data_IF_053578316686
#
_entry.id   IF_053578316686
#
_cell.length_a   1.000
_cell.length_b   1.000
_cell.length_c   1.000
_cell.angle_alpha   90.00
_cell.angle_beta   90.00
_cell.angle_gamma   90.00
#
_symmetry.space_group_name_H-M   'P 1'
#
loop_
_entity.id
_entity.type
_entity.pdbx_description
1 polymer ?
#
# COMPACT_ATOMS: atom_id res chain seq x y z
N UNK A 1 10.37 -8.62 -10.68
CA UNK A 1 10.30 -8.45 -9.31
C UNK A 1 8.54 -8.51 -9.35
N UNK A 2 7.82 -8.05 -9.96
CA UNK A 2 6.47 -8.52 -9.90
C UNK A 2 6.06 -9.58 -9.97
N UNK A 3 6.35 -11.00 -9.62
CA UNK A 3 6.28 -12.13 -9.85
C UNK A 3 5.34 -12.31 -8.40
N UNK A 4 3.96 -13.59 -8.64
CA UNK A 4 2.84 -13.42 -8.18
C UNK A 4 3.03 -13.77 -6.26
N UNK A 5 4.11 -14.61 -6.09
CA UNK A 5 4.21 -14.91 -4.67
C UNK A 5 5.06 -13.79 -4.35
N UNK A 6 5.55 -13.56 -3.03
CA UNK A 6 6.63 -12.98 -2.55
C UNK A 6 7.31 -13.83 -2.65
N UNK A 7 7.96 -15.40 -2.75
CA UNK A 7 8.70 -15.86 -2.54
C UNK A 7 9.97 -15.89 -4.12
N UNK A 8 8.88 -15.55 -4.92
CA UNK A 8 9.28 -15.57 -6.34
C UNK A 8 9.49 -14.50 -6.89
N UNK A 9 9.56 -13.17 -5.98
CA UNK A 9 9.86 -12.34 -6.17
C UNK A 9 10.91 -11.70 -5.37
N UNK A 10 11.46 -12.51 -4.29
CA UNK A 10 12.76 -12.05 -3.45
C UNK A 10 13.61 -12.96 -4.25
N UNK A 11 13.02 -14.32 -4.67
CA UNK A 11 14.20 -15.39 -5.36
C UNK A 11 14.59 -14.82 -6.59
N UNK A 12 13.52 -13.52 -7.58
CA UNK A 12 14.29 -12.75 -8.55
C UNK A 12 14.98 -11.92 -8.30
N UNK A 13 14.76 -11.15 -6.88
CA UNK A 13 15.50 -10.22 -6.88
C UNK A 13 17.22 -10.62 -6.08
N UNK A 14 17.21 -11.93 -5.33
CA UNK A 14 18.64 -12.47 -5.27
C UNK A 14 19.02 -12.88 -6.33
N UNK A 15 18.68 -12.97 -7.77
CA UNK A 15 19.18 -13.30 -9.26
C UNK A 15 19.32 -12.14 -9.81
N UNK A 16 18.76 -11.21 -9.80
CA UNK A 16 18.92 -9.79 -10.13
C UNK A 16 20.21 -8.86 -9.67
N UNK A 17 20.03 -9.31 -8.42
CA UNK A 17 21.55 -8.64 -7.50
C UNK A 17 23.04 -9.26 -8.03
N UNK A 18 22.82 -10.25 -8.85
CA UNK A 18 23.95 -10.83 -9.18
C UNK A 18 24.94 -9.94 -10.16
N UNK A 19 23.85 -9.54 -10.83
CA UNK A 19 24.66 -8.28 -11.75
C UNK A 19 24.43 -7.11 -11.91
N UNK A 20 23.12 -6.47 -10.91
CA UNK A 20 23.43 -5.46 -10.46
C UNK A 20 24.65 -4.60 -9.75
N UNK A 21 24.25 -3.26 -10.54
CA UNK A 21 25.39 -2.44 -9.79
C UNK A 21 24.25 -0.94 -9.51
N UNK A 22 24.45 -0.99 -8.56
CA UNK A 22 23.56 0.53 -7.99
C UNK A 22 24.12 1.82 -8.08
N UNK A 23 23.85 2.81 -8.46
CA UNK A 23 24.20 4.32 -8.44
C UNK A 23 24.76 4.11 -6.89
N UNK A 24 25.52 5.29 -6.52
CA UNK A 24 25.70 5.88 -5.27
C UNK A 24 24.33 6.30 -4.63
N UNK A 25 24.45 5.78 -3.35
CA UNK A 25 23.41 6.67 -2.10
C UNK A 25 23.50 7.87 -1.99
N UNK A 26 22.78 8.79 -2.49
CA UNK A 26 22.76 10.10 -1.99
C UNK A 26 21.79 10.40 -0.43
N UNK A 27 22.72 10.75 0.21
CA UNK A 27 22.28 11.58 1.51
C UNK A 27 20.97 11.87 1.49
N UNK A 28 20.53 13.02 0.70
CA UNK A 28 19.30 13.90 0.48
C UNK A 28 18.49 13.23 0.14
N UNK A 29 18.43 12.23 -0.65
CA UNK A 29 17.40 11.56 -1.41
C UNK A 29 17.00 10.23 -0.28
N UNK A 30 15.65 10.94 -0.24
CA UNK A 30 15.03 10.69 1.22
C UNK A 30 13.25 9.97 0.49
N UNK A 31 12.28 9.30 0.28
CA UNK A 31 11.13 8.64 0.03
C UNK A 31 10.52 7.71 1.40
N UNK A 32 9.96 8.27 2.15
CA UNK A 32 9.07 7.50 3.09
C UNK A 32 7.77 7.58 3.07
N UNK A 33 7.43 7.57 1.47
CA UNK A 33 6.15 7.75 1.35
C UNK A 33 5.59 7.12 -0.32
N UNK A 34 6.28 5.48 0.17
CA UNK A 34 6.15 4.79 -1.07
C UNK A 34 4.44 4.03 -0.93
N UNK A 35 3.89 3.80 -1.95
CA UNK A 35 2.91 2.55 -2.07
C UNK A 35 3.33 1.79 -3.00
N UNK A 36 2.60 0.40 -2.47
CA UNK A 36 2.74 -0.99 -3.31
C UNK A 36 1.53 -1.45 -4.11
N UNK A 37 1.26 -3.13 -4.15
CA UNK A 37 0.22 -3.37 -4.71
C UNK A 37 0.08 -3.70 -4.13
N UNK A 38 -0.13 -3.68 -2.21
CA UNK A 38 -0.91 -3.69 -0.97
C UNK A 38 -2.10 -1.98 -1.28
N UNK A 39 -1.81 -1.53 -1.85
CA UNK A 39 -2.73 -0.97 -2.02
C UNK A 39 -3.46 -0.39 -3.52
N UNK A 40 -2.84 0.43 -4.48
CA UNK A 40 -2.77 0.65 -5.80
C UNK A 40 -1.73 0.81 -6.48
N UNK A 41 -0.40 0.69 -6.07
CA UNK A 41 0.93 0.76 -6.78
C UNK A 41 0.67 -0.58 -8.09
N UNK A 42 1.56 -0.16 -9.13
CA UNK A 42 2.10 -1.06 -9.90
C UNK A 42 3.52 -1.99 -9.67
N UNK A 43 3.78 -1.28 -8.49
CA UNK A 43 5.01 -2.29 -7.80
C UNK A 43 4.80 -3.06 -6.51
N UNK A 44 5.26 -4.74 -6.72
CA UNK A 44 5.36 -5.33 -5.55
C UNK A 44 6.14 -4.48 -4.39
N UNK A 45 6.16 -4.55 -3.38
CA UNK A 45 7.01 -4.58 -2.05
C UNK A 45 8.59 -4.44 -3.09
N UNK A 46 8.87 -5.85 -3.00
CA UNK A 46 10.27 -6.25 -3.29
C UNK A 46 10.60 -5.02 -4.65
N UNK A 47 9.85 -5.47 -5.80
CA UNK A 47 10.04 -4.21 -7.08
C UNK A 47 10.19 -2.74 -6.34
N UNK A 48 9.87 -1.95 -5.40
CA UNK A 48 9.70 -0.45 -4.71
C UNK A 48 10.67 -0.79 -4.09
N UNK A 49 11.41 -1.16 -3.42
CA UNK A 49 13.21 -0.96 -2.58
C UNK A 49 13.74 -1.27 -3.90
N UNK A 50 13.87 -1.77 -5.00
CA UNK A 50 14.49 -2.21 -5.95
C UNK A 50 14.74 -0.74 -6.57
N UNK A 51 13.63 -0.15 -7.50
CA UNK A 51 13.60 0.73 -7.75
C UNK A 51 14.14 1.87 -6.84
N UNK A 52 13.43 2.46 -5.75
CA UNK A 52 14.44 3.20 -5.10
C UNK A 52 15.71 3.26 -4.83
N UNK A 53 16.38 1.92 -4.57
CA UNK A 53 17.64 1.83 -4.47
C UNK A 53 18.05 2.44 -6.05
N UNK A 54 17.49 1.73 -7.08
CA UNK A 54 18.31 2.39 -8.71
C UNK A 54 18.21 3.70 -8.43
N UNK A 55 17.11 4.46 -8.41
CA UNK A 55 17.15 5.69 -8.10
C UNK A 55 17.88 6.57 -7.10
N UNK A 56 18.79 6.29 -6.52
CA UNK A 56 19.79 6.57 -5.51
C UNK A 56 19.39 6.99 -4.17
N UNK A 57 17.95 7.15 -4.04
CA UNK A 57 17.42 6.62 -2.81
C UNK A 57 18.47 6.07 -1.44
N UNK A 58 19.01 6.84 -0.09
CA UNK A 58 19.78 6.28 0.76
C UNK A 58 18.44 5.81 1.59
N UNK A 59 17.50 6.30 1.73
CA UNK A 59 16.28 5.70 2.42
C UNK A 59 14.70 5.24 1.89
N UNK A 60 14.12 4.79 2.31
CA UNK A 60 12.59 4.25 1.60
C UNK A 60 11.91 4.00 2.98
N UNK A 61 10.22 4.19 2.76
CA UNK A 61 9.46 3.80 3.37
C UNK A 61 8.38 3.62 2.55
N UNK A 62 7.69 2.38 3.35
CA UNK A 62 6.08 1.60 2.64
C UNK A 62 5.34 2.24 3.36
N UNK A 63 4.21 3.13 2.48
CA UNK A 63 3.02 3.66 3.49
C UNK A 63 1.86 3.45 2.58
N UNK A 64 1.14 1.96 2.76
CA UNK A 64 -0.18 1.71 1.90
C UNK A 64 -1.15 1.81 2.70
N UNK A 65 -2.52 2.24 2.01
CA UNK A 65 -3.49 2.63 2.17
C UNK A 65 -4.31 1.06 2.99
N UNK A 66 -4.95 1.21 4.30
CA UNK A 66 -5.21 0.39 5.53
C UNK A 66 -4.53 -1.10 5.89
N UNK A 67 -3.04 -1.12 5.18
CA UNK A 67 -2.66 -2.26 5.17
C UNK A 67 -1.05 -2.05 5.31
N UNK A 68 -0.57 -2.73 6.17
CA UNK A 68 0.72 -3.09 6.68
C UNK A 68 1.32 -4.18 6.00
N UNK A 69 0.33 -4.83 5.22
CA UNK A 69 0.92 -6.70 5.24
C UNK A 69 2.07 -6.42 3.89
N UNK A 70 2.04 -5.53 2.89
CA UNK A 70 3.33 -5.57 1.97
C UNK A 70 4.82 -5.21 3.00
N UNK A 71 4.71 -4.93 4.10
CA UNK A 71 5.84 -4.55 4.85
C UNK A 71 6.91 -5.62 5.23
N UNK A 72 6.21 -6.80 5.49
CA UNK A 72 7.42 -7.75 5.68
C UNK A 72 8.39 -8.07 4.45
N UNK A 73 7.75 -8.10 3.36
CA UNK A 73 8.39 -8.36 2.12
C UNK A 73 9.45 -7.02 1.89
N UNK A 74 8.73 -6.36 2.20
CA UNK A 74 9.59 -4.78 2.07
C UNK A 74 10.89 -4.93 2.65
N UNK A 75 11.00 -4.92 3.80
CA UNK A 75 12.20 -5.54 5.29
C UNK A 75 12.86 -6.17 4.66
N UNK A 76 12.38 -7.33 3.77
CA UNK A 76 13.55 -8.72 3.52
C UNK A 76 14.43 -8.31 2.09
N UNK A 77 13.41 -7.28 1.13
CA UNK A 77 13.98 -6.77 0.01
C UNK A 77 15.14 -6.06 0.15
N UNK A 78 14.87 -5.09 1.42
CA UNK A 78 15.70 -4.01 1.59
C UNK A 78 17.13 -4.51 2.58
N UNK A 79 16.88 -5.63 3.31
CA UNK A 79 17.89 -6.28 4.06
C UNK A 79 18.90 -6.76 2.77
N UNK A 80 18.23 -7.74 1.60
CA UNK A 80 19.07 -8.72 0.57
C UNK A 80 19.45 -7.06 -0.50
N UNK A 81 19.04 -5.66 -0.44
CA UNK A 81 19.48 -4.91 -1.14
C UNK A 81 20.48 -3.50 -0.13
N UNK A 82 20.77 -4.20 0.95
CA UNK A 82 21.32 -3.18 2.28
C UNK A 82 21.03 -1.62 2.14
N UNK A 83 19.47 -1.90 2.62
CA UNK A 83 18.96 -0.22 2.00
C UNK A 83 18.40 -0.11 3.69
N UNK A 84 18.76 0.98 4.31
CA UNK A 84 17.97 1.24 5.74
C UNK A 84 16.55 1.45 4.90
N UNK A 85 15.18 1.17 5.78
CA UNK A 85 14.01 1.45 5.33
C UNK A 85 13.06 1.43 6.44
N UNK A 86 11.76 2.33 6.66
CA UNK A 86 10.90 2.57 7.59
C UNK A 86 9.50 1.85 6.97
N UNK A 87 8.52 1.34 7.85
CA UNK A 87 7.53 1.09 7.74
C UNK A 87 6.79 1.48 8.13
N UNK A 88 5.48 1.54 7.83
CA UNK A 88 3.94 2.63 8.24
C UNK A 88 2.73 2.00 7.03
N UNK A 89 2.15 2.99 7.31
CA UNK A 89 0.91 2.70 6.46
C UNK A 89 -0.04 4.22 6.52
N UNK A 90 -1.13 4.54 5.58
CA UNK A 90 -1.77 5.86 5.37
C UNK A 90 -3.69 4.95 5.65
N UNK A 91 -4.21 5.56 6.60
CA UNK A 91 -5.14 5.16 7.21
C UNK A 91 -6.12 6.72 7.39
N UNK A 92 -7.19 6.73 6.79
CA UNK A 92 -8.31 7.82 7.18
C UNK A 92 -8.95 7.98 8.41
N UNK A 93 -8.97 9.17 9.10
CA UNK A 93 -8.99 9.56 10.50
C UNK A 93 -10.67 10.14 10.60
N UNK A 94 -11.20 9.98 10.93
CA UNK A 94 -12.64 10.73 11.62
C UNK A 94 -11.98 11.94 12.83
N UNK A 95 -12.02 13.27 12.32
CA UNK A 95 -11.60 14.24 13.05
C UNK A 95 -13.22 14.54 14.27
N UNK A 96 -14.21 13.95 14.46
CA UNK A 96 -15.37 14.07 15.23
C UNK A 96 -14.61 14.14 16.71
N UNK A 97 -15.04 15.22 17.41
CA UNK A 97 -14.84 15.27 18.45
C UNK A 97 -13.40 16.11 19.05
N UNK A 98 -12.89 16.40 17.87
CA UNK A 98 -11.65 17.42 17.58
C UNK A 98 -11.86 18.59 17.20
N UNK A 99 -10.63 19.54 17.30
CA UNK A 99 -11.12 21.33 17.20
C UNK A 99 -10.78 21.03 15.53
N UNK A 100 -10.97 19.93 14.32
CA UNK A 100 -10.70 20.28 13.45
C UNK A 100 -12.71 19.54 12.52
N UNK A 101 -13.25 19.46 13.30
CA UNK A 101 -14.37 18.59 13.46
C UNK A 101 -15.37 19.63 12.16
N UNK A 102 -16.02 19.03 11.58
CA UNK A 102 -16.64 19.77 10.62
C UNK A 102 -15.83 20.35 9.42
N UNK A 103 -14.72 20.63 9.81
CA UNK A 103 -13.66 21.08 8.64
C UNK A 103 -12.69 20.00 7.57
N UNK A 104 -12.69 20.90 6.29
CA UNK A 104 -12.06 20.26 5.52
C UNK A 104 -10.38 20.44 5.43
N UNK A 105 -9.97 19.21 5.74
CA UNK A 105 -8.34 19.41 5.81
C UNK A 105 -7.63 18.99 4.59
N UNK A 106 -7.24 17.83 4.45
CA UNK A 106 -6.25 17.19 3.18
C UNK A 106 -6.97 16.42 2.41
N UNK A 107 -8.37 16.02 3.04
CA UNK A 107 -8.95 15.00 2.23
C UNK A 107 -9.84 15.81 1.31
N UNK A 108 -9.65 15.59 -0.17
CA UNK A 108 -10.60 16.64 -1.15
C UNK A 108 -12.21 16.45 -1.31
N UNK A 109 -12.25 14.81 -0.39
CA UNK A 109 -13.72 14.13 -0.87
C UNK A 109 -14.22 14.45 0.19
N UNK A 110 -14.42 14.53 1.35
CA UNK A 110 -15.10 14.10 2.72
C UNK A 110 -14.27 15.65 3.85
N UNK A 111 -15.62 15.79 4.35
CA UNK A 111 -14.82 17.24 5.86
C UNK A 111 -15.30 16.34 6.93
N UNK A 112 -14.64 16.65 7.54
CA UNK A 112 -14.50 15.96 8.46
C UNK A 112 -13.13 14.93 8.92
N UNK A 113 -12.71 14.22 7.73
CA UNK A 113 -11.95 12.83 7.89
C UNK A 113 -10.64 13.81 6.88
N UNK A 114 -9.58 12.78 7.53
CA UNK A 114 -8.18 13.55 6.80
C UNK A 114 -7.13 12.35 6.84
N UNK A 115 -6.47 12.05 5.91
CA UNK A 115 -5.96 11.22 5.59
C UNK A 115 -4.56 11.25 6.52
N UNK A 116 -4.35 10.27 7.18
CA UNK A 116 -2.95 9.97 8.31
C UNK A 116 -1.88 9.13 7.87
N UNK A 117 -0.96 9.31 8.12
CA UNK A 117 0.11 8.36 8.06
C UNK A 117 0.59 7.69 9.59
N UNK A 118 0.86 6.82 9.30
CA UNK A 118 1.38 5.73 10.58
C UNK A 118 2.75 5.48 10.36
N UNK A 119 3.66 6.60 10.76
CA UNK A 119 5.39 6.00 10.20
C UNK A 119 6.08 4.92 11.08
N UNK A 120 7.16 4.32 10.91
CA UNK A 120 8.36 3.87 11.69
C UNK A 120 7.38 3.17 12.76
N UNK A 121 6.46 2.17 12.57
CA UNK A 121 6.01 1.22 13.37
C UNK A 121 7.58 0.26 14.00
N UNK A 122 6.88 -0.80 14.46
CA UNK A 122 7.81 -1.58 15.27
C UNK A 122 7.58 -2.68 14.38
N UNK A 123 8.89 -3.28 13.71
CA UNK A 123 9.03 -5.04 13.09
C UNK A 123 8.00 -5.80 13.48
N UNK A 124 7.95 -6.03 15.17
CA UNK A 124 7.16 -6.50 16.09
C UNK A 124 5.34 -6.84 16.02
N UNK A 125 5.44 -5.38 15.50
CA UNK A 125 3.75 -4.75 15.81
C UNK A 125 2.94 -5.43 14.44
N UNK A 126 3.75 -5.93 13.20
CA UNK A 126 3.33 -5.53 12.08
C UNK A 126 1.51 -6.29 12.15
N UNK A 127 1.66 -7.63 12.73
CA UNK A 127 0.84 -8.64 12.95
C UNK A 127 -0.26 -7.80 13.84
N UNK A 128 -0.07 -6.78 15.07
CA UNK A 128 -0.84 -6.34 15.86
C UNK A 128 -1.66 -4.74 14.72
N UNK A 129 -0.66 -4.71 14.16
CA UNK A 129 -1.68 -3.27 13.49
C UNK A 129 -2.50 -4.13 12.32
N UNK A 130 -2.04 -5.11 11.58
CA UNK A 130 -3.22 -5.98 10.86
C UNK A 130 -4.32 -6.11 11.31
N UNK A 131 -3.89 -6.58 12.42
CA UNK A 131 -5.30 -6.93 12.83
C UNK A 131 -6.16 -5.69 13.57
N UNK A 132 -5.39 -4.78 13.98
CA UNK A 132 -6.48 -3.41 14.54
C UNK A 132 -7.22 -3.20 13.06
N UNK A 133 -6.42 -2.98 11.79
CA UNK A 133 -7.59 -2.94 10.25
C UNK A 133 -7.77 -3.29 10.07
N UNK A 134 -8.13 -4.73 10.49
CA UNK A 134 -9.06 -5.81 9.62
C UNK A 134 -10.54 -4.99 9.30
N UNK A 135 -11.14 -4.71 10.71
CA UNK A 135 -12.11 -3.84 10.79
C UNK A 135 -12.73 -2.86 9.81
N UNK A 136 -11.78 -2.22 9.42
CA UNK A 136 -11.27 -1.00 8.88
C UNK A 136 -11.47 -1.65 7.16
N UNK A 137 -11.07 -2.34 7.11
CA UNK A 137 -10.65 -3.12 5.17
C UNK A 137 -12.18 -4.01 5.17
N UNK A 138 -12.52 -4.55 6.13
CA UNK A 138 -14.19 -5.06 5.85
C UNK A 138 -14.80 -3.65 5.50
N UNK A 139 -15.11 -2.56 5.98
CA UNK A 139 -15.73 -1.81 5.96
C UNK A 139 -15.88 -1.06 4.65
N UNK A 140 -14.38 -1.19 4.04
CA UNK A 140 -13.68 -0.45 2.98
C UNK A 140 -14.46 -1.64 1.56
N UNK A 141 -14.16 -2.70 1.87
CA UNK A 141 -15.07 -3.89 1.06
C UNK A 141 -16.30 -3.85 1.27
N UNK A 142 -17.44 -3.45 1.76
CA UNK A 142 -18.76 -3.14 1.96
C UNK A 142 -18.94 -1.73 1.07
N UNK A 143 -18.22 -1.05 1.23
CA UNK A 143 -18.23 0.05 0.64
C UNK A 143 -18.13 0.18 -1.06
N UNK A 144 -17.33 -0.38 -1.31
CA UNK A 144 -16.81 -0.59 -2.72
C UNK A 144 -18.03 -1.52 -3.27
N UNK A 145 -18.47 -2.67 -2.94
CA UNK A 145 -19.47 -3.62 -3.09
C UNK A 145 -20.63 -2.54 -3.48
N UNK A 146 -20.67 -1.83 -2.72
CA UNK A 146 -21.98 -0.43 -2.73
C UNK A 146 -21.47 0.21 -4.02
N UNK A 147 -20.23 0.64 -4.17
CA UNK A 147 -20.11 1.37 -5.24
C UNK A 147 -20.26 0.29 -6.67
N UNK A 148 -19.43 -0.54 -6.87
CA UNK A 148 -19.39 -1.39 -7.71
C UNK A 148 -21.42 -1.29 -8.47
N UNK A 149 -22.84 -1.68 -7.61
CA UNK A 149 -23.60 -2.03 -7.61
C UNK A 149 -24.16 -0.23 -8.15
N UNK A 150 -23.52 0.71 -7.34
CA UNK A 150 -24.07 2.13 -8.11
C UNK A 150 -23.77 2.36 -9.33
N UNK A 151 -22.56 1.84 -10.24
CA UNK A 151 -21.60 1.95 -11.59
C UNK A 151 -22.89 1.09 -12.02
N UNK A 152 -22.85 -0.01 -11.72
CA UNK A 152 -23.88 -0.94 -12.54
C UNK A 152 -25.22 -0.38 -13.07
N UNK A 153 -26.40 0.76 -12.05
CA UNK A 153 -26.90 1.07 -12.40
C UNK A 153 -26.98 2.37 -13.32
N UNK A 154 -25.78 2.85 -13.58
CA UNK A 154 -25.53 4.04 -14.23
C UNK A 154 -25.04 3.49 -15.73
N UNK A 155 -24.42 2.39 -15.90
CA UNK A 155 -23.74 2.27 -17.22
C UNK A 155 -24.76 1.08 -17.78
N UNK A 156 -25.61 1.19 -18.92
CA UNK A 156 -26.32 0.18 -19.56
C UNK A 156 -25.14 -0.78 -20.62
N UNK A 157 -25.09 -2.12 -20.18
CA UNK A 157 -24.43 -2.85 -20.99
C UNK A 157 -23.39 -3.60 -20.33
N UNK A 158 -22.83 -3.05 -18.89
CA UNK A 158 -22.29 -3.47 -17.74
C UNK A 158 -21.94 -4.23 -16.71
N UNK A 159 -22.35 -5.30 -16.64
CA UNK A 159 -22.38 -6.13 -15.21
C UNK A 159 -21.10 -6.43 -14.44
N UNK A 160 -19.94 -5.37 -14.06
CA UNK A 160 -19.00 -5.96 -12.98
C UNK A 160 -20.31 -6.60 -11.52
N UNK A 161 -19.10 -7.55 -11.03
CA UNK A 161 -18.97 -8.19 -10.04
C UNK A 161 -17.62 -7.83 -9.06
N UNK A 162 -18.34 -7.43 -7.65
CA UNK A 162 -16.83 -6.76 -7.05
C UNK A 162 -15.67 -8.42 -6.90
N UNK A 163 -16.41 -8.97 -6.43
CA UNK A 163 -15.37 -10.68 -6.11
C UNK A 163 -15.01 -11.52 -7.32
N UNK A 164 -15.38 -10.76 -8.40
CA UNK A 164 -14.92 -11.86 -9.57
C UNK A 164 -13.79 -10.94 -10.30
N UNK A 165 -14.27 -9.18 -10.23
CA UNK A 165 -13.93 -8.57 -11.10
C UNK A 165 -13.06 -7.27 -10.69
N UNK A 166 -13.28 -6.93 -9.38
CA UNK A 166 -12.02 -5.68 -8.80
C UNK A 166 -11.49 -6.82 -7.55
N UNK A 167 -12.10 -7.77 -7.14
CA UNK A 167 -11.41 -8.24 -5.57
C UNK A 167 -9.92 -9.14 -6.30
N UNK A 168 -9.96 -9.90 -7.67
CA UNK A 168 -8.83 -9.90 -7.95
C UNK A 168 -7.61 -9.49 -8.49
N UNK A 169 -7.78 -7.68 -8.12
CA UNK A 169 -7.02 -7.10 -9.04
C UNK A 169 -5.94 -6.36 -7.98
N UNK A 170 -6.19 -6.72 -6.69
CA UNK A 170 -6.08 -6.56 -5.25
C UNK A 170 -5.24 -7.48 -4.34
N UNK A 171 -4.26 -7.35 -3.72
CA UNK A 171 -3.70 -8.50 -2.27
C UNK A 171 -4.60 -8.12 -1.49
N UNK A 172 -6.18 -8.23 -1.69
CA UNK A 172 -6.90 -8.46 -0.17
C UNK A 172 -6.73 -9.56 0.17
N UNK A 173 -6.32 -10.62 -0.60
CA UNK A 173 -6.53 -11.98 0.22
C UNK A 173 -5.10 -12.13 1.18
N UNK A 174 -4.03 -11.14 0.83
CA UNK A 174 -2.87 -10.77 1.87
C UNK A 174 -3.40 -9.50 2.69
N UNK A 175 -4.43 -9.68 3.10
CA UNK A 175 -4.58 -7.94 4.07
C UNK A 175 -4.69 -7.09 3.41
N UNK A 176 -3.93 -6.97 1.59
CA UNK A 176 -4.15 -5.78 1.17
C UNK A 176 -5.35 -4.89 1.00
N UNK A 177 -5.06 -3.49 0.65
CA UNK A 177 -5.96 -2.36 0.93
C UNK A 177 -6.74 -2.69 -0.64
N UNK A 178 -8.45 -2.69 -1.47
CA UNK A 178 -8.49 -2.09 -2.18
C UNK A 178 -9.04 -0.73 -2.13
N UNK A 179 -8.58 0.07 -3.25
CA UNK A 179 -8.69 1.20 -3.33
C UNK A 179 -9.72 1.43 -4.30
N UNK A 180 -10.52 2.96 -4.31
CA UNK A 180 -11.25 3.23 -5.92
C UNK A 180 -10.50 2.71 -7.31
N UNK A 181 -9.45 2.63 -6.87
CA UNK A 181 -8.37 3.00 -8.83
C UNK A 181 -8.23 1.28 -8.97
N UNK A 182 -8.94 0.47 -7.69
CA UNK A 182 -9.42 -1.11 -8.56
C UNK A 182 -10.73 -1.14 -9.27
N UNK A 183 -11.15 0.04 -8.99
CA UNK A 183 -13.00 -0.17 -9.91
C UNK A 183 -12.66 0.94 -11.21
N UNK A 184 -11.73 1.40 -11.23
CA UNK A 184 -11.49 2.34 -12.61
C UNK A 184 -10.65 1.51 -13.72
#
# INVERSE_FOLDING_TARGET
LNAPTREERLANLKEVLKTTNFPPAVPQYINNHIHTTYSFSPYSPTAAVYAARMEGLCTAGIIDHDSISGAREFLEAAELIQMPVTIGMECRASMDGTAMEGKRTNNPDQVGVSYMTIQSVPHDKIDEVNAFFAPYREARHRRNRAMVEKINALLDGIALDYDRDVLPLSEAKENGGVTERHLM
#
